data_IF_354244470008
#
_entry.id   IF_354244470008
#
_cell.length_a   1.000
_cell.length_b   1.000
_cell.length_c   1.000
_cell.angle_alpha   90.00
_cell.angle_beta   90.00
_cell.angle_gamma   90.00
#
_symmetry.space_group_name_H-M   'P 1'
#
loop_
_entity.id
_entity.type
_entity.pdbx_description
1 polymer ?
#
# COMPACT_ATOMS: atom_id res chain seq x y z
N UNK A 1 -33.75 17.05 29.60
CA UNK A 1 -32.68 16.57 28.41
C UNK A 1 -31.82 15.50 28.87
N UNK A 2 -32.09 14.42 28.36
CA UNK A 2 -31.52 13.46 29.09
C UNK A 2 -30.40 12.99 27.71
N UNK A 3 -28.89 13.49 27.95
CA UNK A 3 -28.22 13.50 27.47
C UNK A 3 -27.85 12.43 26.12
N UNK A 4 -28.22 12.04 24.77
CA UNK A 4 -27.89 11.29 23.88
C UNK A 4 -26.84 11.17 23.36
N UNK A 5 -26.27 10.19 23.39
CA UNK A 5 -24.79 9.78 23.05
C UNK A 5 -23.39 9.70 24.42
N UNK A 6 -23.80 8.16 23.75
CA UNK A 6 -21.94 7.80 24.51
C UNK A 6 -20.86 8.42 23.57
N UNK A 7 -20.78 9.57 24.48
CA UNK A 7 -19.71 10.81 23.84
C UNK A 7 -17.65 10.02 23.46
N UNK A 8 -17.44 10.63 23.61
CA UNK A 8 -15.55 10.47 23.12
C UNK A 8 -15.24 9.85 24.75
N UNK A 9 -15.56 11.49 25.84
CA UNK A 9 -15.60 10.42 27.31
C UNK A 9 -16.20 9.27 28.08
N UNK A 10 -17.22 9.10 27.76
CA UNK A 10 -17.04 7.59 28.13
C UNK A 10 -16.22 6.36 27.28
N UNK A 11 -16.29 6.75 26.08
CA UNK A 11 -15.17 5.61 25.60
C UNK A 11 -13.77 5.16 25.66
N UNK A 12 -13.36 6.90 26.14
CA UNK A 12 -12.13 7.06 27.37
C UNK A 12 -11.86 6.15 28.05
N UNK A 13 -12.82 6.31 28.99
CA UNK A 13 -12.74 5.66 30.64
C UNK A 13 -13.38 4.25 30.19
N UNK A 14 -13.71 3.89 28.91
CA UNK A 14 -13.79 2.39 29.37
C UNK A 14 -12.75 1.67 28.34
N UNK A 15 -11.55 2.92 27.13
CA UNK A 15 -10.61 2.40 27.13
C UNK A 15 -9.23 2.49 28.12
N UNK A 16 -9.21 3.40 28.95
CA UNK A 16 -8.42 3.41 30.25
C UNK A 16 -8.58 1.63 30.76
N UNK A 17 -9.97 1.55 31.45
CA UNK A 17 -10.20 0.17 31.84
C UNK A 17 -10.05 -1.43 30.79
N UNK A 18 -9.75 -0.97 29.53
CA UNK A 18 -9.13 -2.16 28.80
C UNK A 18 -7.78 -1.87 28.94
N UNK A 19 -7.11 -0.75 29.01
CA UNK A 19 -5.77 -1.18 29.09
C UNK A 19 -5.15 -1.12 30.15
N UNK A 20 -5.99 -0.91 31.28
CA UNK A 20 -5.58 -1.55 32.54
C UNK A 20 -5.41 -2.75 32.64
N UNK A 21 -6.49 -3.73 32.15
CA UNK A 21 -6.85 -5.21 32.02
C UNK A 21 -5.87 -5.57 31.10
N UNK A 22 -5.80 -5.66 30.15
CA UNK A 22 -4.99 -5.64 28.62
C UNK A 22 -3.61 -5.59 29.16
N UNK A 23 -3.30 -4.20 29.32
CA UNK A 23 -1.94 -3.67 29.34
C UNK A 23 -1.37 -2.53 27.75
N UNK A 24 -0.87 -1.68 28.10
CA UNK A 24 -0.14 -0.90 26.47
C UNK A 24 -0.09 -1.86 25.78
N UNK A 25 1.15 -2.46 26.38
CA UNK A 25 2.07 -3.49 25.57
C UNK A 25 1.15 -4.49 24.69
N UNK A 26 -0.05 -5.26 25.20
CA UNK A 26 -0.38 -5.98 24.48
C UNK A 26 -1.87 -5.80 23.39
N UNK A 27 -1.90 -3.96 23.70
CA UNK A 27 -2.32 -3.55 22.88
C UNK A 27 -1.46 -3.21 21.85
N UNK A 28 -0.52 -2.66 22.01
CA UNK A 28 0.62 -1.93 20.80
C UNK A 28 0.96 -3.32 19.88
N UNK A 29 1.26 -4.87 20.73
CA UNK A 29 1.42 -5.95 20.03
C UNK A 29 0.11 -6.19 19.00
N UNK A 30 -1.05 -6.27 19.42
CA UNK A 30 -2.21 -6.87 18.67
C UNK A 30 -2.09 -5.16 17.76
N UNK A 31 -2.23 -3.77 18.04
CA UNK A 31 -2.86 -3.07 17.51
C UNK A 31 -1.79 -2.73 16.10
N UNK A 32 -0.53 -3.06 16.18
CA UNK A 32 0.94 -3.13 14.69
C UNK A 32 0.43 -4.55 13.73
N UNK A 33 0.13 -5.79 14.70
CA UNK A 33 -0.57 -6.56 12.93
C UNK A 33 -1.62 -6.03 12.88
N UNK A 34 -2.43 -5.66 13.56
CA UNK A 34 -3.93 -5.24 12.99
C UNK A 34 -4.16 -4.02 12.04
N UNK A 35 -2.98 -3.23 12.49
CA UNK A 35 -3.45 -1.91 11.56
C UNK A 35 -1.95 -2.03 10.30
N UNK A 36 -1.04 -3.01 10.27
CA UNK A 36 -0.62 -3.63 9.27
C UNK A 36 -1.43 -4.37 8.36
N UNK A 37 -2.33 -4.98 9.04
CA UNK A 37 -3.33 -5.47 7.85
C UNK A 37 -3.93 -5.14 7.29
N UNK A 38 -4.74 -3.69 7.86
CA UNK A 38 -5.49 -2.96 7.65
C UNK A 38 -4.94 -1.76 6.75
N UNK A 39 -3.77 -1.23 6.74
CA UNK A 39 -2.91 -0.54 6.03
C UNK A 39 -2.69 -1.16 4.51
N UNK A 40 -2.48 -2.44 4.26
CA UNK A 40 -1.99 -3.16 3.38
C UNK A 40 -3.81 -3.12 2.63
N UNK A 41 -4.99 -3.73 3.16
CA UNK A 41 -5.82 -3.02 2.60
C UNK A 41 -6.43 -2.04 1.98
N UNK A 42 -6.21 -1.08 2.82
CA UNK A 42 -6.49 0.50 2.51
C UNK A 42 -5.58 0.46 1.36
N UNK A 43 -4.44 0.44 1.40
CA UNK A 43 -3.56 0.09 0.07
C UNK A 43 -4.10 0.00 -1.23
N UNK A 44 -4.64 -1.34 -1.06
CA UNK A 44 -5.17 -2.16 -2.00
C UNK A 44 -6.12 -1.51 -2.82
N UNK A 45 -7.31 -1.14 -1.65
CA UNK A 45 -8.50 -0.55 -2.46
C UNK A 45 -8.62 0.84 -2.70
N UNK A 46 -7.45 1.63 -2.48
CA UNK A 46 -7.02 3.11 -2.70
C UNK A 46 -6.21 2.71 -4.32
N UNK A 47 -5.92 2.02 -4.18
CA UNK A 47 -4.80 1.91 -5.61
C UNK A 47 -6.10 1.17 -6.71
N UNK A 48 -6.47 0.09 -6.54
CA UNK A 48 -7.74 0.17 -7.46
C UNK A 48 -8.41 1.58 -7.93
N UNK A 49 -9.30 2.60 -7.17
CA UNK A 49 -9.47 3.16 -7.48
C UNK A 49 -8.63 4.50 -7.86
N UNK A 50 -7.77 4.51 -8.12
CA UNK A 50 -6.71 5.22 -8.57
C UNK A 50 -5.93 4.89 -10.57
N UNK A 51 -6.26 3.56 -9.99
CA UNK A 51 -6.34 2.80 -11.10
C UNK A 51 -7.32 2.88 -12.54
N UNK A 52 -8.74 3.39 -11.83
CA UNK A 52 -9.42 3.13 -12.93
C UNK A 52 -9.92 4.65 -13.60
N UNK A 53 -9.46 5.87 -12.87
CA UNK A 53 -8.98 7.02 -13.57
C UNK A 53 -7.67 7.31 -14.21
N UNK A 54 -6.75 6.13 -14.30
CA UNK A 54 -5.80 6.30 -15.56
C UNK A 54 -6.07 5.58 -17.27
N UNK A 55 -7.40 5.02 -17.11
CA UNK A 55 -7.35 4.39 -18.42
C UNK A 55 -8.04 5.18 -18.95
N UNK A 56 -7.74 6.32 -19.38
CA UNK A 56 -7.58 7.50 -21.27
C UNK A 56 -6.76 7.53 -21.61
N UNK A 57 -5.98 6.08 -21.81
CA UNK A 57 -4.74 6.30 -22.89
C UNK A 57 -5.13 5.53 -24.81
N UNK A 58 -5.20 6.73 -25.31
CA UNK A 58 -4.52 6.14 -26.87
C UNK A 58 -2.94 5.61 -27.09
N UNK A 59 -2.83 4.62 -26.68
CA UNK A 59 -1.84 3.66 -26.91
C UNK A 59 -2.11 4.17 -28.49
N UNK A 60 -0.75 4.89 -29.00
CA UNK A 60 -0.26 4.63 -31.07
C UNK A 60 0.78 3.33 -30.18
N UNK A 61 0.14 2.40 -31.88
CA UNK A 61 0.62 1.33 -31.79
C UNK A 61 1.31 1.78 -33.40
N UNK A 62 2.72 2.16 -32.97
CA UNK A 62 3.91 2.19 -34.09
C UNK A 62 4.73 1.25 -33.97
N UNK A 63 4.44 0.46 -35.11
CA UNK A 63 5.45 -0.73 -35.54
C UNK A 63 6.68 0.07 -36.24
N UNK A 64 7.28 -0.18 -35.54
CA UNK A 64 9.28 -0.15 -35.41
C UNK A 64 9.39 -1.62 -35.71
N UNK A 65 9.34 -2.21 -37.06
CA UNK A 65 10.58 -3.34 -37.66
C UNK A 65 10.70 -2.53 -38.95
N UNK A 66 12.21 -2.22 -38.74
CA UNK A 66 13.16 -2.74 -39.72
C UNK A 66 14.37 -1.27 -39.69
N UNK A 67 15.35 -2.64 -39.75
CA UNK A 67 16.83 -1.86 -40.69
C UNK A 67 17.90 -0.92 -39.00
N UNK A 68 18.46 -0.87 -39.29
CA UNK A 68 19.89 -1.54 -39.62
C UNK A 68 20.74 -0.98 -39.32
N UNK A 69 22.37 -1.58 -39.30
CA UNK A 69 23.81 -1.16 -39.43
C UNK A 69 23.94 -0.40 -38.32
N UNK A 70 25.23 -0.24 -37.75
CA UNK A 70 26.41 -1.15 -38.03
C UNK A 70 27.06 -0.31 -36.21
N UNK A 71 28.13 -1.89 -36.00
CA UNK A 71 29.39 -1.60 -35.05
C UNK A 71 30.19 -2.90 -35.03
N UNK A 72 30.79 -3.12 -36.66
CA UNK A 72 32.03 -3.74 -36.33
C UNK A 72 33.21 -3.53 -35.39
N UNK A 73 33.82 -4.92 -35.06
CA UNK A 73 35.31 -4.46 -34.04
C UNK A 73 35.16 -4.06 -32.91
N UNK A 74 35.99 -4.22 -32.09
CA UNK A 74 37.06 -5.68 -31.89
C UNK A 74 37.11 -5.95 -30.58
N UNK A 75 38.05 -7.22 -30.93
CA UNK A 75 38.73 -8.16 -29.79
C UNK A 75 38.02 -8.97 -28.86
N UNK A 76 38.23 -10.40 -29.83
CA UNK A 76 38.80 -11.17 -29.55
C UNK A 76 39.73 -11.33 -27.95
N UNK A 77 39.47 -12.51 -27.32
CA UNK A 77 40.40 -13.13 -26.41
C UNK A 77 39.53 -14.88 -26.43
N UNK A 78 39.52 -15.63 -27.18
CA UNK A 78 39.65 -17.02 -26.69
C UNK A 78 40.82 -17.75 -26.10
N UNK A 79 41.00 -17.96 -25.02
CA UNK A 79 41.77 -19.02 -24.30
C UNK A 79 41.19 -19.92 -23.38
N UNK A 80 40.76 -20.97 -23.95
CA UNK A 80 40.51 -22.41 -23.41
C UNK A 80 41.54 -23.27 -23.90
#
# INVERSE_FOLDING_TARGET
MMFGGFGIPELLIVLAIVLLVFGPKRLKSLGSDLGSAIKGFRKAVSDDEKKSEKSDDPRVIEGEVSQSQQKTESKQDTNV
#
